data_IF_847566120972
#
_entry.id   IF_847566120972
#
_cell.length_a   1.000
_cell.length_b   1.000
_cell.length_c   1.000
_cell.angle_alpha   90.00
_cell.angle_beta   90.00
_cell.angle_gamma   90.00
#
_symmetry.space_group_name_H-M   'P 1'
#
loop_
_entity.id
_entity.type
_entity.pdbx_description
1 polymer ?
#
# COMPACT_ATOMS: atom_id res chain seq x y z
N UNK A 1 -94.33 -34.82 20.46
CA UNK A 1 -93.43 -35.74 20.97
C UNK A 1 -92.23 -35.63 20.58
N UNK A 2 -91.33 -34.87 20.70
CA UNK A 2 -90.23 -34.60 21.51
C UNK A 2 -88.78 -35.45 20.96
N UNK A 3 -87.98 -34.87 21.21
CA UNK A 3 -86.53 -35.95 21.12
C UNK A 3 -85.20 -34.75 20.60
N UNK A 4 -84.94 -33.73 20.96
CA UNK A 4 -84.03 -33.15 20.63
C UNK A 4 -82.54 -33.77 21.51
N UNK A 5 -81.65 -34.11 21.06
CA UNK A 5 -80.12 -34.44 21.43
C UNK A 5 -79.23 -33.35 20.54
N UNK A 6 -78.76 -32.54 21.68
CA UNK A 6 -77.61 -31.83 21.45
C UNK A 6 -76.72 -32.49 21.07
N UNK A 7 -75.71 -32.78 20.39
CA UNK A 7 -74.17 -32.80 20.57
C UNK A 7 -73.08 -32.24 20.99
N UNK A 8 -72.57 -31.23 21.66
CA UNK A 8 -72.03 -30.26 21.86
C UNK A 8 -70.60 -30.98 21.39
N UNK A 9 -69.54 -29.93 20.13
CA UNK A 9 -68.31 -30.95 19.84
C UNK A 9 -67.61 -29.52 20.25
N UNK A 10 -66.75 -29.91 21.65
CA UNK A 10 -66.41 -28.76 21.85
C UNK A 10 -65.02 -28.64 20.62
N UNK A 11 -65.29 -27.71 20.54
CA UNK A 11 -63.25 -27.10 19.58
C UNK A 11 -62.44 -26.80 20.57
N UNK A 12 -61.68 -28.16 20.16
CA UNK A 12 -60.24 -28.14 20.69
C UNK A 12 -59.53 -27.25 20.12
N UNK A 13 -59.42 -26.12 20.64
CA UNK A 13 -58.11 -25.13 19.89
C UNK A 13 -57.08 -25.15 20.72
N UNK A 14 -56.27 -26.35 19.71
CA UNK A 14 -54.83 -26.56 20.04
C UNK A 14 -54.02 -25.36 20.05
N UNK A 15 -53.77 -24.66 21.14
CA UNK A 15 -52.97 -23.49 21.16
C UNK A 15 -51.41 -23.94 20.93
N UNK A 16 -50.80 -24.08 19.34
CA UNK A 16 -49.49 -24.74 19.40
C UNK A 16 -48.73 -23.72 20.13
N UNK A 17 -47.36 -23.90 20.41
CA UNK A 17 -46.70 -23.22 21.41
C UNK A 17 -46.00 -22.35 20.17
N UNK A 18 -46.45 -21.21 20.06
CA UNK A 18 -45.81 -19.57 19.27
C UNK A 18 -44.26 -19.95 19.15
N UNK A 19 -43.81 -20.57 17.77
CA UNK A 19 -43.13 -20.44 17.15
C UNK A 19 -41.98 -19.36 17.63
N UNK A 20 -41.20 -19.62 18.89
CA UNK A 20 -39.95 -18.79 19.05
C UNK A 20 -39.50 -17.76 17.79
N UNK A 21 -40.16 -16.65 17.00
CA UNK A 21 -39.38 -15.86 16.54
C UNK A 21 -38.11 -15.62 16.94
N UNK A 22 -37.26 -16.26 16.73
CA UNK A 22 -35.68 -15.66 17.08
C UNK A 22 -35.55 -14.33 16.76
N UNK A 23 -35.78 -13.70 17.38
CA UNK A 23 -35.67 -12.16 17.22
C UNK A 23 -33.96 -12.21 16.83
N UNK A 24 -33.90 -12.18 15.82
CA UNK A 24 -32.24 -11.58 16.01
C UNK A 24 -31.91 -10.67 16.27
N UNK A 25 -31.20 -11.13 17.35
CA UNK A 25 -30.87 -9.81 18.64
C UNK A 25 -30.09 -8.73 17.72
N UNK A 26 -30.38 -7.35 17.12
CA UNK A 26 -30.03 -6.46 16.38
C UNK A 26 -28.61 -6.25 17.52
N UNK A 27 -27.54 -6.23 16.96
CA UNK A 27 -25.98 -5.98 17.36
C UNK A 27 -26.10 -4.43 17.64
N UNK A 28 -25.67 -4.27 19.03
CA UNK A 28 -25.75 -2.75 18.96
C UNK A 28 -24.67 -1.67 18.40
N UNK A 29 -23.71 -2.59 17.33
CA UNK A 29 -23.04 -2.01 16.44
C UNK A 29 -22.61 -2.75 15.02
N UNK A 30 -24.24 -2.37 14.31
CA UNK A 30 -24.03 -3.58 13.13
C UNK A 30 -23.35 -3.34 12.52
N UNK A 31 -22.86 -2.33 11.88
CA UNK A 31 -21.85 -1.56 11.28
C UNK A 31 -19.86 -2.08 11.25
N UNK A 32 -19.80 -2.58 12.10
CA UNK A 32 -18.77 -2.81 12.54
C UNK A 32 -18.98 -4.76 13.13
N UNK A 33 -20.06 -5.03 13.12
CA UNK A 33 -20.64 -6.92 13.14
C UNK A 33 -20.60 -7.34 11.10
N UNK A 34 -21.03 -6.26 10.40
CA UNK A 34 -20.71 -6.37 9.07
C UNK A 34 -19.09 -6.13 8.18
N UNK A 35 -18.15 -5.85 9.43
CA UNK A 35 -16.92 -5.45 9.03
C UNK A 35 -16.31 -6.77 8.67
N UNK A 36 -16.43 -7.14 10.45
CA UNK A 36 -15.60 -8.01 11.03
C UNK A 36 -16.61 -9.86 10.09
N UNK A 37 -17.28 -9.97 10.12
CA UNK A 37 -18.54 -11.13 9.11
C UNK A 37 -17.90 -11.10 7.72
N UNK A 38 -17.78 -9.93 7.29
CA UNK A 38 -16.63 -10.42 5.95
C UNK A 38 -15.21 -10.61 5.82
N UNK A 39 -14.78 -10.86 6.93
CA UNK A 39 -13.73 -11.33 7.19
C UNK A 39 -12.25 -10.48 7.12
N UNK A 40 -12.92 -9.00 7.45
CA UNK A 40 -11.88 -8.21 8.03
C UNK A 40 -11.67 -8.03 9.84
N UNK A 41 -10.48 -7.51 9.90
CA UNK A 41 -9.68 -7.53 11.11
C UNK A 41 -9.53 -6.02 11.67
N UNK A 42 -8.93 -6.09 12.91
CA UNK A 42 -8.37 -4.86 13.30
C UNK A 42 -7.22 -3.80 12.45
N UNK A 43 -6.92 -2.76 11.76
CA UNK A 43 -5.84 -2.61 11.17
C UNK A 43 -4.64 -2.88 11.32
N UNK A 44 -4.40 -2.73 12.76
CA UNK A 44 -2.96 -2.98 12.87
C UNK A 44 -2.67 -4.42 13.51
N UNK A 45 -4.01 -5.33 13.32
CA UNK A 45 -3.77 -7.25 13.03
C UNK A 45 -3.68 -7.70 11.97
N UNK A 46 -4.07 -6.84 10.89
CA UNK A 46 -4.03 -6.96 9.51
C UNK A 46 -2.45 -6.91 9.07
N UNK A 47 -1.67 -6.12 9.35
CA UNK A 47 -0.60 -5.41 9.52
C UNK A 47 0.41 -6.46 9.80
N UNK A 48 -0.24 -6.47 11.12
CA UNK A 48 0.99 -7.00 11.70
C UNK A 48 0.97 -9.17 11.05
N UNK A 49 0.22 -9.42 10.63
CA UNK A 49 -0.44 -10.36 10.04
C UNK A 49 0.12 -10.79 8.30
N UNK A 50 0.43 -9.27 7.92
CA UNK A 50 0.74 -9.37 6.50
C UNK A 50 2.23 -9.08 6.85
N UNK A 51 2.71 -8.76 7.57
CA UNK A 51 4.77 -8.54 7.90
C UNK A 51 5.42 -9.40 8.39
N UNK A 52 4.46 -10.38 8.98
CA UNK A 52 5.12 -11.89 9.33
C UNK A 52 4.66 -12.32 8.26
N UNK A 53 3.49 -12.70 6.52
CA UNK A 53 3.36 -13.41 6.09
C UNK A 53 4.55 -13.35 4.94
N UNK A 54 4.80 -11.99 4.78
CA UNK A 54 5.51 -11.40 3.73
C UNK A 54 6.96 -11.64 4.21
N UNK A 55 7.26 -11.57 5.31
CA UNK A 55 8.93 -11.75 5.89
C UNK A 55 9.32 -9.97 5.66
N UNK A 56 8.41 -8.99 5.74
CA UNK A 56 9.01 -7.70 5.60
C UNK A 56 8.51 -6.54 6.32
N UNK A 57 8.60 -5.11 6.23
CA UNK A 57 8.24 -4.10 7.44
C UNK A 57 6.96 -3.81 6.29
N UNK A 58 6.34 -2.98 6.74
CA UNK A 58 5.04 -2.51 5.99
C UNK A 58 5.17 -1.02 6.33
N UNK A 59 5.13 -0.21 5.43
CA UNK A 59 5.23 1.43 5.76
C UNK A 59 4.08 1.84 5.03
N UNK A 60 3.10 2.55 5.80
CA UNK A 60 1.57 3.02 4.99
C UNK A 60 2.00 4.78 5.24
N UNK A 61 1.50 5.27 4.43
CA UNK A 61 1.45 6.80 4.08
C UNK A 61 1.07 7.79 5.56
N UNK A 62 1.86 8.18 6.11
CA UNK A 62 1.58 8.94 7.24
C UNK A 62 0.26 10.13 7.34
N UNK A 63 0.30 10.99 6.30
CA UNK A 63 -0.76 11.56 6.02
C UNK A 63 -1.54 11.23 5.51
N UNK A 64 -2.69 11.62 6.44
CA UNK A 64 -4.01 11.17 5.75
C UNK A 64 -4.86 12.08 4.78
N UNK A 65 -5.98 11.71 4.39
CA UNK A 65 -6.88 12.23 3.69
C UNK A 65 -7.61 13.36 4.67
N UNK A 66 -7.25 14.39 4.59
CA UNK A 66 -8.44 15.46 5.05
C UNK A 66 -9.59 15.71 5.41
N UNK A 67 -10.57 14.94 5.38
CA UNK A 67 -11.65 14.09 5.77
C UNK A 67 -12.14 13.09 6.97
N UNK A 68 -12.96 13.55 7.33
CA UNK A 68 -12.89 12.49 8.75
C UNK A 68 -13.63 10.64 8.82
N UNK A 69 -12.88 10.34 9.12
CA UNK A 69 -13.26 8.73 8.97
C UNK A 69 -13.84 8.12 10.34
N UNK A 70 -15.11 6.98 10.35
CA UNK A 70 -15.44 6.42 11.85
C UNK A 70 -14.64 5.74 12.11
N UNK A 71 -14.34 4.53 11.12
CA UNK A 71 -13.75 3.57 11.30
C UNK A 71 -12.20 2.98 10.18
N UNK A 72 -11.39 2.31 11.02
CA UNK A 72 -10.83 1.65 10.09
C UNK A 72 -10.08 0.44 10.51
N UNK A 73 -10.31 -0.22 9.56
CA UNK A 73 -10.09 -1.46 9.58
C UNK A 73 -8.95 -2.25 8.11
N UNK A 74 -8.24 -3.95 8.80
CA UNK A 74 -7.91 -4.25 7.73
C UNK A 74 -7.93 -5.67 7.48
N UNK A 75 -7.63 -5.97 6.19
CA UNK A 75 -7.35 -7.49 5.70
C UNK A 75 -6.08 -7.67 5.51
N UNK A 76 -5.81 -8.98 5.67
CA UNK A 76 -4.24 -9.66 5.24
C UNK A 76 -4.59 -10.53 4.30
N UNK A 77 -4.94 -10.82 2.62
CA UNK A 77 -4.78 -11.95 2.02
C UNK A 77 -3.64 -12.60 1.80
N UNK A 78 -4.37 -14.05 1.61
CA UNK A 78 -3.40 -15.22 1.49
C UNK A 78 -3.86 -15.77 0.19
N UNK A 79 -2.75 -16.45 -0.09
CA UNK A 79 -3.13 -17.68 -0.96
C UNK A 79 -4.47 -18.63 -1.55
N UNK A 80 -5.11 -18.15 -0.39
CA UNK A 80 -6.27 -19.40 -0.56
C UNK A 80 -7.54 -18.72 -1.06
N UNK A 81 -7.51 -17.55 -0.97
CA UNK A 81 -8.12 -16.91 -1.33
C UNK A 81 -9.03 -16.86 -2.63
N UNK A 82 -7.86 -17.09 -3.50
CA UNK A 82 -7.54 -17.20 -4.87
C UNK A 82 -7.47 -15.81 -5.53
N UNK A 83 -7.25 -14.80 -4.58
CA UNK A 83 -6.12 -13.52 -4.90
C UNK A 83 -4.78 -13.39 -4.33
N UNK A 84 -4.11 -12.57 -5.38
CA UNK A 84 -2.91 -11.96 -5.06
C UNK A 84 -2.58 -12.05 -3.23
N UNK A 85 -1.77 -12.82 -2.41
CA UNK A 85 -1.30 -11.50 -1.29
C UNK A 85 -1.18 -10.44 -1.42
N UNK A 86 -1.96 -9.53 -1.00
CA UNK A 86 -1.78 -8.56 -0.60
C UNK A 86 -2.44 -7.74 1.02
N UNK A 87 -1.86 -6.20 1.62
CA UNK A 87 -2.43 -5.85 3.26
C UNK A 87 -3.55 -4.97 1.87
N UNK A 88 -4.93 -4.83 2.28
CA UNK A 88 -6.07 -4.28 2.31
C UNK A 88 -5.89 -3.36 3.84
N UNK A 89 -6.20 -2.02 3.32
CA UNK A 89 -6.49 -1.29 4.84
C UNK A 89 -7.64 -0.50 4.17
N UNK A 90 -8.68 -0.18 4.87
CA UNK A 90 -10.12 0.62 4.42
C UNK A 90 -10.44 1.81 5.48
N UNK A 91 -10.40 2.63 4.97
CA UNK A 91 -10.59 4.19 6.02
C UNK A 91 -12.04 4.52 5.65
N UNK A 92 -13.20 4.54 6.39
CA UNK A 92 -14.52 4.96 5.69
C UNK A 92 -15.30 5.75 7.06
N UNK A 93 -16.12 6.53 6.49
CA UNK A 93 -16.93 7.14 7.20
C UNK A 93 -18.59 6.88 7.25
N UNK A 94 -19.35 6.33 8.23
CA UNK A 94 -20.18 5.71 8.05
C UNK A 94 -21.56 6.41 7.62
N UNK A 95 -21.35 8.12 8.48
CA UNK A 95 -21.93 8.75 8.13
C UNK A 95 -22.26 9.38 6.48
N UNK A 96 -20.74 9.35 6.19
CA UNK A 96 -20.42 10.34 4.88
C UNK A 96 -19.92 9.10 4.09
N UNK A 97 -20.80 8.20 3.45
CA UNK A 97 -20.09 7.41 2.40
C UNK A 97 -19.11 7.59 1.03
N UNK A 98 -19.18 9.02 0.80
CA UNK A 98 -17.83 9.39 -0.54
C UNK A 98 -16.71 9.40 0.53
N UNK A 99 -16.88 9.51 1.98
CA UNK A 99 -15.02 9.74 2.78
C UNK A 99 -15.31 7.82 2.64
N UNK A 100 -14.44 7.22 1.61
CA UNK A 100 -14.17 6.17 1.53
C UNK A 100 -12.40 6.02 1.33
N UNK A 101 -11.56 5.37 1.66
CA UNK A 101 -10.27 5.80 1.45
C UNK A 101 -9.47 4.37 1.53
N UNK A 102 -9.27 3.84 0.56
CA UNK A 102 -8.34 2.35 0.61
C UNK A 102 -7.05 2.65 0.06
N UNK A 103 -6.23 1.87 1.00
CA UNK A 103 -5.20 1.31 0.36
C UNK A 103 -4.66 0.26 0.57
N UNK A 104 -4.23 -0.57 -0.48
CA UNK A 104 -3.75 -1.77 -0.95
C UNK A 104 -1.98 -1.69 -1.30
N UNK A 105 -1.68 -2.66 -0.86
CA UNK A 105 -0.30 -2.89 -0.84
C UNK A 105 0.27 -3.98 -1.24
N UNK A 106 0.53 -4.54 -2.69
CA UNK A 106 1.13 -5.49 -3.24
C UNK A 106 2.62 -6.02 -3.15
N UNK A 107 3.53 -6.78 -2.33
CA UNK A 107 4.37 -7.04 -2.93
C UNK A 107 4.86 -7.03 -4.36
N UNK A 108 5.60 -6.79 -4.60
CA UNK A 108 6.39 -6.22 -5.96
C UNK A 108 6.19 -7.57 -7.22
N UNK A 109 6.83 -8.84 -6.39
CA UNK A 109 6.29 -10.22 -7.39
C UNK A 109 5.06 -10.37 -7.91
N UNK A 110 4.33 -9.63 -6.88
CA UNK A 110 2.53 -10.02 -7.19
C UNK A 110 2.06 -8.20 -7.33
N UNK A 111 2.83 -7.92 -8.43
CA UNK A 111 2.40 -6.73 -8.79
C UNK A 111 1.39 -6.44 -9.58
N UNK A 112 -0.15 -5.54 -9.26
CA UNK A 112 -1.26 -5.69 -10.20
C UNK A 112 -0.90 -4.66 -11.72
N UNK A 113 -1.30 -5.88 -12.43
CA UNK A 113 -0.59 -5.15 -13.93
C UNK A 113 -2.04 -3.73 -14.49
N UNK A 114 -2.73 -4.12 -14.26
CA UNK A 114 -4.41 -2.70 -14.33
C UNK A 114 -4.44 -2.92 -15.95
N UNK A 115 -3.78 -3.61 -16.71
CA UNK A 115 -4.10 -3.31 -18.13
C UNK A 115 -5.12 -2.72 -18.56
N UNK A 116 -6.27 -2.72 -17.98
CA UNK A 116 -7.46 -2.25 -18.99
C UNK A 116 -8.19 -0.88 -18.27
N UNK A 117 -6.89 -0.35 -17.52
CA UNK A 117 -7.08 1.53 -17.47
C UNK A 117 -6.47 1.74 -17.56
N UNK A 118 -6.68 3.27 -18.22
CA UNK A 118 -6.01 4.53 -18.97
C UNK A 118 -5.67 5.74 -17.77
N UNK A 119 -4.49 5.04 -17.36
CA UNK A 119 -3.34 6.14 -16.66
C UNK A 119 -3.38 7.27 -16.91
N UNK A 120 -3.47 8.41 -16.93
CA UNK A 120 -2.22 9.93 -16.24
C UNK A 120 -1.43 9.47 -15.73
N UNK A 121 -0.11 9.27 -16.30
CA UNK A 121 1.21 9.67 -15.74
C UNK A 121 1.30 10.99 -14.73
N UNK A 122 2.20 10.71 -13.45
CA UNK A 122 2.53 11.43 -12.74
C UNK A 122 4.07 11.14 -12.31
N UNK A 123 4.45 12.82 -11.55
CA UNK A 123 5.84 12.75 -10.78
C UNK A 123 5.78 12.78 -9.55
N UNK A 124 5.63 11.61 -8.21
CA UNK A 124 5.91 12.35 -7.20
C UNK A 124 7.02 12.84 -6.58
N UNK A 125 8.15 12.37 -7.57
CA UNK A 125 9.54 13.19 -6.91
C UNK A 125 10.45 13.05 -8.44
N UNK A 126 11.42 13.01 -8.07
CA UNK A 126 12.66 13.71 -9.34
C UNK A 126 12.67 11.60 -9.70
N UNK A 127 12.58 11.22 -8.88
CA UNK A 127 12.90 9.32 -9.11
C UNK A 127 11.93 8.43 -8.82
N UNK A 128 10.42 9.14 -8.71
CA UNK A 128 9.49 8.12 -8.17
C UNK A 128 8.61 8.60 -9.04
N UNK A 129 7.74 7.90 -10.09
CA UNK A 129 6.84 8.21 -10.74
C UNK A 129 5.57 7.80 -10.19
N UNK A 130 4.24 7.87 -10.46
CA UNK A 130 2.63 7.07 -9.98
C UNK A 130 2.03 7.25 -11.39
N UNK A 131 0.90 6.53 -12.03
CA UNK A 131 0.11 6.61 -12.61
C UNK A 131 -1.41 7.11 -11.78
N UNK A 132 -1.93 7.58 -12.30
CA UNK A 132 -3.58 7.87 -11.47
C UNK A 132 -4.76 7.98 -12.62
N UNK A 133 -5.49 7.22 -12.15
CA UNK A 133 -6.42 6.95 -13.14
C UNK A 133 -7.90 7.50 -11.90
N UNK A 134 -8.67 7.98 -12.92
CA UNK A 134 -10.37 8.55 -12.97
C UNK A 134 -11.21 7.93 -13.73
N UNK A 135 -12.02 7.21 -12.63
CA UNK A 135 -12.69 6.22 -13.51
C UNK A 135 -14.16 7.34 -13.51
N UNK A 136 -15.04 6.58 -14.36
CA UNK A 136 -16.33 7.23 -14.43
C UNK A 136 -17.06 7.73 -13.25
N UNK A 137 -18.03 8.86 -13.09
CA UNK A 137 -18.96 9.19 -12.10
C UNK A 137 -19.37 8.00 -11.15
N UNK A 138 -19.23 8.17 -10.01
CA UNK A 138 -20.05 6.95 -8.78
C UNK A 138 -19.07 5.50 -9.13
N UNK A 139 -17.36 5.68 -9.53
CA UNK A 139 -17.12 4.83 -9.47
C UNK A 139 -16.01 4.87 -8.46
N UNK A 140 -14.20 5.02 -8.83
CA UNK A 140 -13.16 5.28 -8.04
C UNK A 140 -12.44 5.99 -9.01
N UNK A 141 -11.63 7.21 -8.35
CA UNK A 141 -10.39 7.61 -8.25
C UNK A 141 -9.16 6.37 -8.05
N UNK A 142 -7.78 6.26 -8.25
CA UNK A 142 -6.75 5.57 -8.02
C UNK A 142 -5.22 5.84 -8.48
N UNK A 143 -4.72 5.98 -7.36
CA UNK A 143 -3.78 6.46 -7.61
C UNK A 143 -2.28 5.28 -7.52
N UNK A 144 -1.40 4.45 -8.32
CA UNK A 144 -0.38 3.41 -8.48
C UNK A 144 0.81 4.01 -8.11
N UNK A 145 1.62 3.53 -7.11
CA UNK A 145 2.64 4.28 -7.46
C UNK A 145 4.01 2.86 -6.37
N UNK A 146 5.45 2.82 -6.66
CA UNK A 146 6.40 1.80 -6.33
C UNK A 146 7.17 2.38 -5.78
N UNK A 147 7.31 1.92 -4.38
CA UNK A 147 7.92 2.24 -3.59
C UNK A 147 9.19 1.05 -2.67
N UNK A 148 10.27 1.11 -2.30
CA UNK A 148 10.90 -0.24 -1.60
C UNK A 148 10.47 -1.40 -2.55
N UNK A 149 9.88 -2.16 -1.95
CA UNK A 149 9.26 -3.57 -2.56
C UNK A 149 7.59 -4.13 -2.44
N UNK A 150 7.10 -2.81 -2.64
CA UNK A 150 5.92 -2.65 -2.71
C UNK A 150 5.33 -1.40 -3.76
N UNK A 151 4.19 -2.40 -4.70
CA UNK A 151 3.48 -1.57 -5.03
C UNK A 151 2.25 -0.86 -4.48
N UNK A 152 2.14 0.34 -4.12
CA UNK A 152 1.13 0.91 -3.36
C UNK A 152 -0.47 1.45 -4.45
N UNK A 153 -1.13 1.06 -3.68
CA UNK A 153 -2.75 1.81 -4.96
C UNK A 153 -3.67 2.28 -3.81
N UNK A 154 -3.77 3.38 -3.95
CA UNK A 154 -4.43 4.73 -3.12
C UNK A 154 -5.86 4.60 -3.96
N UNK A 155 -6.98 4.36 -3.66
CA UNK A 155 -8.10 4.49 -3.69
C UNK A 155 -8.66 5.14 -3.22
N UNK A 156 -10.05 5.85 -3.88
CA UNK A 156 -11.16 6.72 -3.08
C UNK A 156 -12.30 6.63 -3.92
N UNK A 157 -13.61 7.02 -3.76
CA UNK A 157 -14.89 6.97 -4.16
C UNK A 157 -14.57 8.27 -5.94
N UNK A 158 -15.39 8.38 -6.55
CA UNK A 158 -15.48 9.18 -7.30
C UNK A 158 -16.97 9.57 -7.57
N UNK A 159 -17.24 10.00 -7.04
CA UNK A 159 -18.75 10.90 -6.42
C UNK A 159 -18.67 12.21 -6.59
N UNK A 160 -19.79 12.89 -7.29
CA UNK A 160 -19.74 14.56 -7.27
C UNK A 160 -19.69 15.48 -5.74
N UNK A 161 -19.75 14.48 -4.51
CA UNK A 161 -19.22 15.10 -3.38
C UNK A 161 -18.16 14.68 -2.65
N UNK A 162 -17.08 13.93 -3.35
CA UNK A 162 -15.76 13.30 -3.32
C UNK A 162 -14.93 14.46 -2.72
N UNK A 163 -14.66 14.64 -1.79
CA UNK A 163 -13.45 15.62 -1.51
C UNK A 163 -12.01 15.20 -1.64
N UNK A 164 -11.84 13.97 -1.49
CA UNK A 164 -10.04 13.22 -1.93
C UNK A 164 -10.13 13.44 -3.61
N UNK A 165 -9.58 14.59 -3.69
CA UNK A 165 -9.02 14.34 -5.22
C UNK A 165 -7.70 13.68 -5.53
N UNK A 166 -7.47 13.87 -7.17
CA UNK A 166 -5.97 13.20 -7.39
C UNK A 166 -4.62 14.51 -6.34
N UNK A 167 -5.00 15.17 -6.41
CA UNK A 167 -3.83 16.34 -5.70
C UNK A 167 -3.63 15.60 -4.21
N UNK A 168 -4.89 15.63 -3.97
CA UNK A 168 -4.71 15.04 -1.94
C UNK A 168 -3.97 13.40 -2.14
N UNK A 169 -4.60 12.53 -2.95
CA UNK A 169 -3.94 11.49 -3.52
C UNK A 169 -2.23 11.62 -3.53
N UNK A 170 -1.86 12.39 -4.26
CA UNK A 170 -0.38 12.53 -4.75
C UNK A 170 0.07 13.18 -3.33
N UNK A 171 0.10 13.88 -2.82
CA UNK A 171 -0.07 14.52 -1.41
C UNK A 171 0.61 13.34 -0.77
N UNK A 172 -0.64 12.47 0.08
CA UNK A 172 -0.71 11.17 0.69
C UNK A 172 0.73 10.59 0.46
N UNK A 173 0.68 10.23 -0.68
CA UNK A 173 1.69 9.12 -1.73
C UNK A 173 3.26 9.86 -1.52
N UNK A 174 3.77 11.39 -1.66
CA UNK A 174 4.62 12.20 -1.32
C UNK A 174 4.73 12.07 0.07
N UNK A 175 4.27 11.60 1.17
CA UNK A 175 4.25 11.87 2.54
C UNK A 175 4.91 10.32 2.77
N UNK A 176 4.30 9.23 1.77
CA UNK A 176 5.09 7.79 2.17
C UNK A 176 6.77 8.16 1.76
N UNK A 177 6.70 8.44 0.55
CA UNK A 177 7.91 8.72 0.09
C UNK A 177 9.04 9.32 0.67
N UNK A 178 8.94 10.68 1.15
CA UNK A 178 9.86 11.32 2.31
C UNK A 178 10.01 10.79 2.80
N UNK A 179 8.92 9.70 4.15
CA UNK A 179 8.56 8.97 5.50
C UNK A 179 10.07 7.87 5.20
N UNK A 180 9.80 7.17 3.77
CA UNK A 180 10.62 6.36 3.80
C UNK A 180 12.13 6.36 3.03
N UNK A 181 12.26 7.25 2.59
CA UNK A 181 13.52 8.22 2.47
C UNK A 181 14.25 8.56 3.58
N UNK A 182 13.35 9.18 4.55
CA UNK A 182 14.33 9.65 5.91
C UNK A 182 14.75 8.43 6.51
N UNK A 183 13.90 7.21 6.58
CA UNK A 183 14.70 5.63 7.18
C UNK A 183 16.15 5.33 6.27
N UNK A 184 16.20 5.67 4.83
CA UNK A 184 17.26 5.01 4.24
C UNK A 184 18.59 6.09 4.42
N UNK A 185 19.49 5.95 4.17
CA UNK A 185 20.56 6.32 5.13
C UNK A 185 20.90 7.39 3.68
N UNK A 186 21.06 8.73 3.93
CA UNK A 186 21.21 9.37 2.57
C UNK A 186 22.39 9.18 1.35
N UNK A 187 23.46 7.98 1.98
CA UNK A 187 24.12 7.34 1.21
C UNK A 187 23.22 6.70 -0.16
N UNK A 188 22.23 5.69 0.38
CA UNK A 188 21.64 4.36 -0.22
C UNK A 188 21.57 4.98 -1.88
N UNK A 189 20.68 6.40 -2.05
CA UNK A 189 20.41 6.37 -2.94
C UNK A 189 21.90 6.78 -4.17
N UNK A 190 22.75 7.23 -3.51
CA UNK A 190 24.12 7.23 -4.11
C UNK A 190 24.39 5.95 -4.08
N UNK A 191 24.18 4.81 -3.28
CA UNK A 191 24.57 3.40 -3.46
C UNK A 191 24.14 2.66 -4.66
N UNK A 192 23.23 2.72 -4.92
CA UNK A 192 22.05 2.08 -6.24
C UNK A 192 22.79 3.06 -7.41
N UNK A 193 22.82 4.32 -7.44
CA UNK A 193 23.43 4.68 -9.08
C UNK A 193 24.92 4.18 -9.14
N UNK A 194 25.33 4.28 -8.04
CA UNK A 194 26.84 3.51 -8.38
C UNK A 194 26.98 1.86 -8.76
N UNK A 195 26.31 1.54 -8.22
CA UNK A 195 25.83 -0.15 -8.49
C UNK A 195 25.59 -0.26 -9.79
N UNK A 196 24.51 0.38 -10.40
CA UNK A 196 24.11 0.37 -11.49
C UNK A 196 24.65 0.73 -12.59
N UNK A 197 25.54 2.35 -12.84
CA UNK A 197 26.31 2.80 -13.42
C UNK A 197 27.69 1.72 -13.65
N UNK A 198 28.65 0.89 -12.32
CA UNK A 198 29.66 0.26 -12.45
C UNK A 198 29.32 -1.18 -13.52
N UNK A 199 28.24 -1.71 -13.27
CA UNK A 199 27.41 -2.74 -13.70
C UNK A 199 27.32 -2.49 -15.23
N UNK A 200 27.03 -0.96 -15.76
CA UNK A 200 26.85 -0.69 -16.94
C UNK A 200 28.37 -0.52 -18.07
N UNK A 201 29.30 0.32 -16.92
CA UNK A 201 30.59 0.45 -17.37
C UNK A 201 31.01 -0.55 -17.60
N UNK A 202 31.37 -1.42 -16.84
CA UNK A 202 31.98 -3.07 -16.74
C UNK A 202 31.68 -4.26 -17.39
N UNK A 203 30.30 -4.13 -17.52
CA UNK A 203 29.65 -5.48 -18.39
C UNK A 203 29.57 -6.21 -17.17
N UNK A 204 29.58 -6.54 -15.58
CA UNK A 204 30.46 -7.79 -14.59
C UNK A 204 29.03 -6.98 -13.62
N UNK A 205 29.03 -8.37 -12.89
CA UNK A 205 28.07 -8.20 -11.37
C UNK A 205 28.72 -7.36 -10.54
N UNK A 206 28.39 -6.82 -9.36
CA UNK A 206 28.60 -6.35 -8.31
C UNK A 206 28.37 -7.55 -7.63
N UNK A 207 29.14 -7.96 -6.58
CA UNK A 207 28.68 -9.33 -5.21
C UNK A 207 29.22 -8.72 -4.23
N UNK A 208 29.59 -7.91 -4.58
CA UNK A 208 30.24 -7.31 -3.00
C UNK A 208 30.35 -5.33 -3.22
N UNK A 209 30.03 -4.88 -1.61
CA UNK A 209 29.71 -2.91 -1.80
C UNK A 209 29.81 -3.23 -0.42
N UNK A 210 31.11 -1.44 -0.25
CA UNK A 210 31.20 -1.13 1.00
C UNK A 210 30.58 0.45 0.95
N UNK A 211 29.88 1.18 1.58
CA UNK A 211 29.89 2.73 1.68
C UNK A 211 31.14 3.05 2.26
N UNK A 212 32.32 3.73 1.51
CA UNK A 212 33.29 4.44 2.62
C UNK A 212 33.12 5.45 3.00
N UNK A 213 31.79 6.28 2.91
CA UNK A 213 31.30 7.41 3.53
C UNK A 213 31.42 8.42 2.73
N UNK A 214 31.05 10.07 3.04
CA UNK A 214 31.03 10.90 2.72
C UNK A 214 31.73 11.85 2.69
N UNK A 215 31.89 12.93 1.81
CA UNK A 215 33.01 14.50 2.28
C UNK A 215 32.25 15.43 1.77
N UNK A 216 31.50 16.26 2.43
CA UNK A 216 30.87 17.67 1.58
C UNK A 216 32.23 18.56 1.69
N UNK A 217 32.00 18.78 0.13
CA UNK A 217 32.78 20.13 -0.21
C UNK A 217 32.72 21.43 -0.51
N UNK A 218 31.25 21.56 -0.95
CA UNK A 218 30.68 23.03 -0.18
C UNK A 218 29.22 22.56 -0.14
N UNK A 219 28.42 23.73 -0.30
CA UNK A 219 26.95 24.27 -0.33
C UNK A 219 26.46 23.65 -1.51
N UNK A 220 27.36 23.69 -2.38
CA UNK A 220 26.72 22.91 -3.96
C UNK A 220 27.72 21.16 -4.21
N UNK A 221 28.47 21.11 -3.55
CA UNK A 221 29.24 19.99 -3.75
C UNK A 221 29.21 18.90 -2.54
N UNK A 222 28.89 17.60 -2.95
CA UNK A 222 28.98 16.95 -1.63
C UNK A 222 29.50 15.30 -2.85
N UNK A 223 30.79 14.71 -1.69
CA UNK A 223 31.19 13.13 -2.75
C UNK A 223 30.70 12.14 -1.74
N UNK A 224 29.48 11.29 -2.71
CA UNK A 224 29.56 9.80 -2.36
C UNK A 224 30.94 8.53 -2.26
N UNK A 225 31.60 8.03 -1.62
CA UNK A 225 32.39 7.14 -2.22
C UNK A 225 31.75 5.98 -1.72
N UNK A 226 32.59 4.48 -2.52
CA UNK A 226 32.01 3.52 -2.68
C UNK A 226 32.91 2.60 -2.60
N UNK A 227 33.14 1.21 -2.22
CA UNK A 227 34.11 0.00 -2.79
C UNK A 227 33.27 -1.21 -3.34
N UNK A 228 33.12 -1.32 -4.82
CA UNK A 228 32.43 -2.53 -5.06
C UNK A 228 33.07 -3.63 -5.49
N UNK A 229 33.11 -4.67 -5.44
CA UNK A 229 33.79 -5.93 -5.64
C UNK A 229 32.54 -6.81 -7.29
N UNK A 230 33.58 -6.49 -8.20
CA UNK A 230 32.64 -7.05 -9.44
C UNK A 230 33.25 -8.22 -9.76
N UNK A 231 32.63 -8.95 -10.62
CA UNK A 231 32.49 -10.53 -10.78
C UNK A 231 32.13 -10.73 -12.39
N UNK A 232 32.35 -11.66 -13.13
CA UNK A 232 32.26 -12.40 -14.52
C UNK A 232 33.23 -13.18 -14.45
N UNK A 233 32.47 -14.34 -14.52
CA UNK A 233 33.21 -15.45 -14.57
C UNK A 233 34.17 -15.95 -13.39
N UNK A 234 35.35 -15.90 -13.65
CA UNK A 234 36.61 -15.84 -12.85
C UNK A 234 37.34 -14.76 -12.90
N UNK A 235 37.03 -14.07 -13.53
CA UNK A 235 37.40 -12.76 -13.30
C UNK A 235 36.75 -11.91 -11.99
N UNK A 236 37.74 -11.23 -11.25
CA UNK A 236 36.99 -10.13 -10.52
C UNK A 236 38.16 -8.82 -10.09
N UNK A 237 37.55 -8.00 -9.80
CA UNK A 237 38.15 -6.60 -9.90
C UNK A 237 37.18 -5.95 -8.70
N UNK A 238 38.21 -5.15 -8.20
CA UNK A 238 38.20 -4.40 -6.73
C UNK A 238 37.91 -2.34 -7.56
N UNK A 239 36.66 -1.81 -7.52
CA UNK A 239 36.28 -0.90 -7.76
C UNK A 239 36.07 -0.19 -6.70
N UNK A 240 36.56 1.15 -6.71
CA UNK A 240 36.38 2.46 -5.78
C UNK A 240 35.39 3.65 -7.33
N UNK A 241 34.34 3.68 -6.52
CA UNK A 241 33.52 4.47 -7.24
C UNK A 241 33.06 5.70 -6.56
N UNK A 242 33.46 7.11 -6.63
CA UNK A 242 32.84 8.15 -5.94
C UNK A 242 32.15 9.06 -7.41
N UNK A 243 30.58 9.36 -6.38
CA UNK A 243 29.59 9.82 -6.92
C UNK A 243 29.62 11.39 -6.74
N UNK A 244 29.68 12.35 -7.18
CA UNK A 244 29.64 13.63 -6.72
C UNK A 244 28.42 14.61 -7.34
N UNK A 245 27.90 14.97 -6.37
CA UNK A 245 26.65 15.57 -6.83
C UNK A 245 26.21 17.24 -6.01
N UNK A 246 25.31 17.50 -6.05
CA UNK A 246 24.55 18.74 -5.62
C UNK A 246 23.88 18.68 -4.18
N UNK A 247 24.30 18.72 -3.48
CA UNK A 247 23.58 18.27 -1.59
C UNK A 247 22.25 18.91 -1.76
N UNK A 248 21.90 19.75 -2.24
CA UNK A 248 20.02 20.36 -1.92
C UNK A 248 19.27 20.06 -2.97
N UNK A 249 19.64 20.15 -4.08
CA UNK A 249 18.78 19.36 -5.71
C UNK A 249 19.01 17.94 -6.49
N UNK A 250 20.06 17.15 -5.30
CA UNK A 250 20.27 16.04 -5.63
C UNK A 250 20.98 15.62 -7.90
N UNK A 251 21.75 16.72 -7.84
CA UNK A 251 22.00 16.91 -9.44
C UNK A 251 22.91 16.27 -9.51
N UNK A 252 23.19 15.12 -10.31
CA UNK A 252 24.42 14.33 -10.30
C UNK A 252 25.25 15.40 -11.43
N UNK A 253 26.52 15.49 -10.68
CA UNK A 253 27.22 16.29 -11.33
C UNK A 253 28.66 15.53 -11.89
N UNK A 254 29.41 14.25 -11.20
CA UNK A 254 30.06 13.47 -12.06
C UNK A 254 30.12 12.09 -11.37
N UNK A 255 30.57 10.55 -11.78
CA UNK A 255 30.93 9.56 -11.18
C UNK A 255 32.32 9.41 -11.86
N UNK A 256 32.83 8.92 -11.12
CA UNK A 256 34.38 8.68 -11.72
C UNK A 256 34.57 7.31 -10.62
N UNK A 257 35.61 6.35 -11.25
CA UNK A 257 35.99 5.03 -11.01
C UNK A 257 37.71 4.95 -10.84
N UNK A 258 38.09 3.87 -9.98
CA UNK A 258 39.57 3.59 -9.44
C UNK A 258 39.76 2.48 -9.35
N UNK A 259 39.96 1.29 -9.84
CA UNK A 259 40.30 -0.19 -10.09
C UNK A 259 41.48 -0.12 -9.04
N UNK A 260 41.36 -1.32 -8.16
CA UNK A 260 42.08 -1.71 -7.08
C UNK A 260 43.22 -2.98 -7.80
#
# INVERSE_FOLDING_TARGET
>A
MLGTLLFASILSLGITPVADQVTMESSDFPFQQAIFESGAELAEEAIRACEKRFGREIHLPPQMPAVAFTHRYGRCYGTHAGLDEHLEIHYRNEFKPENDYRIELYPLENRQQLEHLSFQALKLTEQTAAKYYRGPLNTLQLLVFEKADWQYLLTTANQSSTEIGQRELTEIAQSLIHAVNGKEPAFAKWGTLAVTETKRKYDMDVVDYLYMGRTKISSVLAEEKFKLWLKKGNLEIGVYVTVSYHPVTDRILSIRYEEI
#
